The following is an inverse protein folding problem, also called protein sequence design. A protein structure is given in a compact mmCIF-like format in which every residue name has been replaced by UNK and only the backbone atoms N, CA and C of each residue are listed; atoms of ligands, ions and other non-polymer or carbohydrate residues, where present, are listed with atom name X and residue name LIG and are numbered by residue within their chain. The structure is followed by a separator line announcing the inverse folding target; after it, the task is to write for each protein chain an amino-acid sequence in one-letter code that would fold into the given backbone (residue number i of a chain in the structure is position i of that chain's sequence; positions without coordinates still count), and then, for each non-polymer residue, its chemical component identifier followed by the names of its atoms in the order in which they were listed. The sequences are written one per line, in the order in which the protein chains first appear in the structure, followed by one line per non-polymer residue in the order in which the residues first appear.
data_IF_768051787471
#
_entry.id   IF_768051787471
#
_cell.length_a   1.000
_cell.length_b   1.000
_cell.length_c   1.000
_cell.angle_alpha   90.00
_cell.angle_beta   90.00
_cell.angle_gamma   90.00
#
_symmetry.space_group_name_H-M   'P 1'
#
loop_
_entity.id
_entity.type
_entity.pdbx_description
1 polymer ?
#
# COMPACT_ATOMS: atom_id res chain seq x y z
N UNK A 1 4.55 -30.03 7.59
CA UNK A 1 3.79 -28.98 8.64
C UNK A 1 3.45 -27.73 8.08
N UNK A 2 2.38 -27.30 7.87
CA UNK A 2 1.87 -26.32 7.00
C UNK A 2 2.38 -24.97 8.09
N UNK A 3 3.11 -24.17 7.92
CA UNK A 3 3.61 -23.12 8.44
C UNK A 3 2.80 -21.85 7.00
N UNK A 4 1.72 -21.97 6.95
CA UNK A 4 1.05 -21.13 6.64
C UNK A 4 1.16 -19.60 7.83
N UNK A 5 2.43 -19.00 7.44
CA UNK A 5 2.01 -17.87 7.82
C UNK A 5 1.01 -17.12 7.11
N UNK A 6 -0.74 -17.50 7.49
CA UNK A 6 -1.65 -16.56 7.14
C UNK A 6 -0.59 -14.86 7.56
N UNK A 7 0.25 -14.33 6.67
CA UNK A 7 0.50 -12.93 6.46
C UNK A 7 -0.56 -12.04 7.37
N UNK A 8 -1.53 -11.81 8.39
CA UNK A 8 -2.62 -10.83 8.50
C UNK A 8 -1.92 -9.75 7.44
N UNK A 9 -2.06 -9.30 6.64
CA UNK A 9 -1.62 -8.56 5.63
C UNK A 9 -1.82 -7.14 6.37
N UNK A 10 -1.64 -6.80 7.08
CA UNK A 10 -2.01 -5.03 7.59
C UNK A 10 -1.67 -4.20 6.43
N UNK A 11 -2.62 -3.86 6.08
CA UNK A 11 -2.59 -2.44 4.44
C UNK A 11 -1.12 -1.44 5.82
N UNK A 12 0.14 -1.40 5.48
CA UNK A 12 1.07 -0.71 5.54
C UNK A 12 1.24 0.58 4.82
N UNK A 13 1.58 1.71 4.75
CA UNK A 13 1.46 2.68 3.96
C UNK A 13 2.73 2.68 4.12
N UNK A 14 3.49 2.27 4.51
CA UNK A 14 5.35 1.88 4.00
C UNK A 14 5.33 0.79 2.97
N UNK A 15 4.54 -0.12 3.14
CA UNK A 15 4.87 -1.14 2.42
C UNK A 15 3.99 -0.08 0.72
N UNK A 16 3.27 0.61 0.70
CA UNK A 16 2.59 1.09 -0.79
C UNK A 16 3.59 2.33 -1.03
N UNK A 17 4.14 2.66 -0.06
CA UNK A 17 5.35 4.10 -0.71
C UNK A 17 5.79 3.19 -1.13
N UNK A 18 6.91 1.97 -0.65
CA UNK A 18 7.70 0.92 -1.34
C UNK A 18 7.25 0.80 -2.34
N UNK A 19 6.75 0.15 -2.67
CA UNK A 19 5.80 -0.31 -4.10
C UNK A 19 5.85 0.83 -5.18
N UNK A 20 5.31 1.63 -4.56
CA UNK A 20 5.51 3.28 -5.49
C UNK A 20 6.86 3.93 -5.61
N UNK A 21 7.83 4.04 -4.76
CA UNK A 21 9.55 4.62 -5.01
C UNK A 21 10.05 3.93 -5.87
N UNK A 22 9.71 3.52 -7.20
CA UNK A 22 10.47 3.17 -8.12
C UNK A 22 11.17 4.03 -8.74
N UNK A 23 12.72 3.80 -9.89
CA UNK A 23 13.84 4.24 -10.35
C UNK A 23 13.04 5.63 -10.77
N UNK A 24 12.88 6.78 -11.36
CA UNK A 24 12.54 8.03 -12.00
C UNK A 24 11.09 8.66 -11.08
N UNK A 25 10.95 7.80 -9.88
CA UNK A 25 9.79 9.06 -8.96
C UNK A 25 10.37 9.49 -8.33
N UNK A 26 10.22 10.75 -8.01
CA UNK A 26 10.87 11.61 -7.11
C UNK A 26 10.12 11.53 -5.94
N UNK A 27 9.01 12.04 -6.16
CA UNK A 27 7.90 11.81 -5.27
C UNK A 27 6.33 11.13 -5.14
N UNK A 28 5.66 10.20 -4.23
CA UNK A 28 4.46 9.71 -4.35
C UNK A 28 3.95 10.21 -2.63
N UNK A 29 2.44 10.93 -3.24
CA UNK A 29 1.28 11.33 -2.63
C UNK A 29 0.34 10.13 -2.55
N UNK A 30 -0.02 9.69 -1.18
CA UNK A 30 -0.71 8.57 -1.10
C UNK A 30 -2.06 9.49 -0.49
N UNK A 31 -3.10 9.58 -1.20
CA UNK A 31 -4.23 10.21 -0.64
C UNK A 31 -5.16 8.84 0.11
N UNK A 32 -5.13 7.43 -0.03
CA UNK A 32 -5.92 6.52 0.46
C UNK A 32 -4.59 5.52 0.70
N UNK A 33 -4.42 4.36 1.81
CA UNK A 33 -5.06 4.79 3.25
C UNK A 33 -4.56 6.05 3.91
N UNK A 34 -5.41 7.05 5.02
CA UNK A 34 -4.59 8.30 5.32
C UNK A 34 -3.40 7.44 6.64
N UNK A 35 -4.36 6.37 7.03
CA UNK A 35 -3.19 5.68 8.28
C UNK A 35 -2.99 3.86 7.74
N UNK A 36 -2.74 3.45 8.55
CA UNK A 36 -2.34 1.92 8.47
C UNK A 36 -3.60 1.17 9.20
N UNK A 37 -3.99 0.30 8.37
CA UNK A 37 -4.84 -0.83 8.45
C UNK A 37 -4.32 -1.92 9.22
N UNK A 38 -4.66 -1.61 10.32
CA UNK A 38 -4.56 -3.26 11.13
C UNK A 38 -5.48 -3.74 11.19
N UNK A 39 -5.40 -5.25 10.71
CA UNK A 39 -6.37 -6.39 10.69
C UNK A 39 -6.20 -7.16 11.37
N UNK A 40 -7.27 -8.01 12.41
CA UNK A 40 -7.01 -8.98 13.17
C UNK A 40 -7.46 -10.00 12.32
N UNK A 41 -6.60 -11.24 13.19
CA UNK A 41 -6.46 -12.70 12.90
C UNK A 41 -8.05 -13.24 11.97
N UNK A 42 -9.24 -12.84 12.23
CA UNK A 42 -10.32 -12.71 11.82
C UNK A 42 -10.88 -11.93 10.41
N UNK A 43 -9.85 -10.75 10.50
CA UNK A 43 -10.42 -10.07 9.30
C UNK A 43 -9.32 -9.81 8.26
N UNK A 44 -10.40 -9.96 6.48
CA UNK A 44 -9.12 -9.73 5.81
C UNK A 44 -9.66 -8.15 5.27
N UNK A 45 -8.32 -7.21 4.48
CA UNK A 45 -9.16 -6.20 3.81
C UNK A 45 -8.70 -6.59 2.57
N UNK A 46 -9.89 -5.94 1.77
CA UNK A 46 -9.67 -5.79 0.47
C UNK A 46 -10.08 -4.60 -0.15
N UNK A 47 -9.12 -4.68 -1.01
CA UNK A 47 -8.59 -2.99 -2.37
C UNK A 47 -10.03 -3.21 -3.26
N UNK A 48 -11.26 -2.39 -3.22
CA UNK A 48 -11.96 -2.31 -4.23
C UNK A 48 -12.08 -1.51 -5.30
N UNK A 49 -11.12 -0.40 -5.15
CA UNK A 49 -10.83 0.58 -6.20
C UNK A 49 -9.61 1.59 -5.46
N UNK A 50 -9.00 1.28 -6.89
CA UNK A 50 -7.42 2.33 -6.87
C UNK A 50 -7.60 3.47 -7.74
N UNK A 51 -7.00 4.42 -7.83
CA UNK A 51 -6.88 5.45 -9.04
C UNK A 51 -5.03 6.24 -8.87
N UNK A 52 -4.51 6.07 -9.73
CA UNK A 52 -3.53 6.73 -9.39
C UNK A 52 -3.56 7.86 -10.67
N UNK A 53 -3.01 8.79 -10.50
CA UNK A 53 -3.01 10.25 -11.31
C UNK A 53 -0.79 10.32 -11.36
N UNK A 54 -0.79 10.36 -12.54
CA UNK A 54 0.62 11.56 -12.79
C UNK A 54 0.79 12.91 -12.71
N UNK A 55 1.58 13.19 -10.93
CA UNK A 55 1.01 13.95 -11.01
C UNK A 55 2.36 15.46 -11.74
N UNK A 56 2.70 15.33 -13.20
CA UNK A 56 3.53 15.99 -13.40
C UNK A 56 4.86 16.01 -13.74
N UNK A 57 5.48 15.74 -14.43
CA UNK A 57 7.77 15.96 -14.06
C UNK A 57 7.93 17.40 -14.20
N UNK A 58 8.52 17.89 -13.44
CA UNK A 58 9.51 19.32 -13.61
C UNK A 58 10.61 19.21 -14.61
N UNK A 59 10.32 19.97 -15.53
CA UNK A 59 11.12 20.05 -16.99
C UNK A 59 11.49 21.36 -16.61
#
# INVERSE_FOLDING_TARGET
TPNQTTLTQDIRRSAIFAALHLEGVQRVELASPLADVVLNKTQAASCTQWSVTNGGTDE
#
